data_IF_627642694333
#
_entry.id   IF_627642694333
#
_cell.length_a   1.000
_cell.length_b   1.000
_cell.length_c   1.000
_cell.angle_alpha   90.00
_cell.angle_beta   90.00
_cell.angle_gamma   90.00
#
_symmetry.space_group_name_H-M   'P 1'
#
loop_
_entity.id
_entity.type
_entity.pdbx_description
1 polymer ?
#
# COMPACT_ATOMS: atom_id res chain seq x y z
N UNK A 1 -76.28 24.10 34.55
CA UNK A 1 -75.09 24.51 33.75
C UNK A 1 -74.50 24.25 32.96
N UNK A 2 -74.40 24.59 31.04
CA UNK A 2 -74.55 23.98 29.98
C UNK A 2 -73.07 24.25 29.94
N UNK A 3 -72.58 23.56 28.30
CA UNK A 3 -71.68 23.18 27.55
C UNK A 3 -70.18 22.51 27.59
N UNK A 4 -69.90 21.93 26.86
CA UNK A 4 -70.27 21.90 25.55
C UNK A 4 -69.17 20.15 24.87
N UNK A 5 -69.88 19.59 23.95
CA UNK A 5 -70.57 19.65 22.34
C UNK A 5 -68.67 19.76 21.69
N UNK A 6 -68.16 18.99 20.82
CA UNK A 6 -68.80 17.92 19.86
C UNK A 6 -67.42 17.26 19.38
N UNK A 7 -67.47 15.87 18.83
CA UNK A 7 -67.23 15.14 17.53
C UNK A 7 -66.47 16.10 16.68
N UNK A 8 -65.74 15.83 15.74
CA UNK A 8 -66.16 14.58 14.94
C UNK A 8 -64.52 13.71 14.26
N UNK A 9 -64.75 12.53 13.40
CA UNK A 9 -64.03 11.78 12.80
C UNK A 9 -63.24 13.14 11.64
N UNK A 10 -62.03 12.20 11.33
CA UNK A 10 -61.65 11.83 10.25
C UNK A 10 -60.32 10.70 10.35
N UNK A 11 -60.94 9.96 10.02
CA UNK A 11 -60.26 8.38 8.95
C UNK A 11 -60.40 9.12 7.58
N UNK A 12 -59.44 8.65 7.14
CA UNK A 12 -59.31 9.31 5.72
C UNK A 12 -59.27 10.15 4.85
N UNK A 13 -57.76 10.71 4.78
CA UNK A 13 -56.97 10.90 3.56
C UNK A 13 -55.98 11.81 3.95
N UNK A 14 -54.73 11.61 3.12
CA UNK A 14 -53.60 11.80 3.18
C UNK A 14 -52.37 11.22 3.95
N UNK A 15 -51.47 10.14 2.99
CA UNK A 15 -51.43 10.33 1.69
C UNK A 15 -50.99 10.92 0.51
N UNK A 16 -49.51 11.76 1.21
CA UNK A 16 -48.54 12.77 0.49
C UNK A 16 -47.55 13.02 1.53
N UNK A 17 -46.11 12.60 1.46
CA UNK A 17 -45.17 13.79 2.23
C UNK A 17 -44.63 13.37 4.06
N UNK A 18 -44.04 12.56 3.62
CA UNK A 18 -42.61 12.30 4.22
C UNK A 18 -41.38 11.41 3.50
N UNK A 19 -41.61 11.64 2.39
CA UNK A 19 -40.07 11.19 1.75
C UNK A 19 -39.05 12.37 2.34
N UNK A 20 -38.49 11.44 3.29
CA UNK A 20 -37.14 12.64 4.12
C UNK A 20 -36.08 11.28 4.31
N UNK A 21 -34.98 11.50 3.30
CA UNK A 21 -33.83 11.10 3.60
C UNK A 21 -33.31 10.05 4.26
N UNK A 22 -33.71 8.56 3.70
CA UNK A 22 -33.10 7.48 4.23
C UNK A 22 -31.98 7.89 2.71
N UNK A 23 -30.44 8.13 2.95
CA UNK A 23 -29.72 7.96 2.00
C UNK A 23 -29.29 6.62 1.85
N UNK A 24 -29.31 5.59 1.06
CA UNK A 24 -28.69 4.18 1.09
C UNK A 24 -27.91 4.11 1.15
N UNK A 25 -27.31 4.24 2.61
CA UNK A 25 -25.82 3.79 2.79
C UNK A 25 -25.95 1.98 2.19
N UNK A 26 -26.92 1.29 2.27
CA UNK A 26 -27.15 -0.30 1.65
C UNK A 26 -27.02 0.12 -0.10
N UNK A 27 -27.11 0.91 -0.90
CA UNK A 27 -26.25 0.98 -2.47
C UNK A 27 -24.97 1.20 -2.74
N UNK A 28 -23.81 0.61 -2.14
CA UNK A 28 -23.02 1.03 -2.24
C UNK A 28 -22.02 -0.53 -1.81
N UNK A 29 -22.59 -1.42 -1.90
CA UNK A 29 -22.56 -2.89 -1.24
C UNK A 29 -22.18 -4.14 -1.39
N UNK A 30 -21.93 -3.77 -3.20
CA UNK A 30 -20.87 -4.49 -4.09
C UNK A 30 -20.89 -3.69 -5.44
N UNK A 31 -20.66 -3.13 -5.81
CA UNK A 31 -20.26 -2.38 -7.02
C UNK A 31 -18.71 -2.77 -7.27
N UNK A 32 -18.38 -3.23 -8.67
CA UNK A 32 -16.95 -3.44 -9.11
C UNK A 32 -16.61 -1.98 -9.05
N UNK A 33 -15.16 -1.70 -9.61
CA UNK A 33 -14.13 -0.75 -9.41
C UNK A 33 -14.76 0.57 -10.70
N UNK A 34 -15.50 -0.26 -11.94
CA UNK A 34 -15.71 0.40 -12.89
C UNK A 34 -17.14 1.31 -12.59
N UNK A 35 -18.30 0.13 -11.88
CA UNK A 35 -19.90 0.71 -11.51
C UNK A 35 -19.60 1.34 -10.29
N UNK A 36 -18.33 1.50 -9.56
CA UNK A 36 -17.84 2.76 -8.68
C UNK A 36 -17.93 4.00 -8.88
N UNK A 37 -16.12 3.56 -10.37
CA UNK A 37 -16.01 4.58 -10.56
C UNK A 37 -17.77 5.77 -11.28
N UNK A 38 -18.29 4.95 -11.51
CA UNK A 38 -19.46 6.18 -12.50
C UNK A 38 -20.02 6.22 -11.18
N UNK A 39 -20.61 5.71 -10.66
CA UNK A 39 -21.38 6.17 -9.25
C UNK A 39 -20.73 7.69 -8.63
N UNK A 40 -19.32 7.51 -8.19
CA UNK A 40 -18.44 8.73 -7.55
C UNK A 40 -18.77 9.81 -8.45
N UNK A 41 -18.94 9.67 -9.79
CA UNK A 41 -18.74 10.99 -10.42
C UNK A 41 -20.57 11.21 -11.24
N UNK A 42 -21.40 10.70 -10.54
CA UNK A 42 -22.84 11.23 -10.78
C UNK A 42 -23.37 11.56 -9.25
N UNK A 43 -22.88 11.42 -8.22
CA UNK A 43 -23.09 11.71 -7.39
C UNK A 43 -22.38 12.83 -6.31
N UNK A 44 -22.81 13.87 -5.56
CA UNK A 44 -22.51 14.98 -4.80
C UNK A 44 -21.49 14.66 -3.95
N UNK A 45 -20.16 13.65 -4.53
CA UNK A 45 -19.08 12.92 -3.86
C UNK A 45 -17.86 13.61 -3.87
N UNK A 46 -17.26 14.77 -3.09
CA UNK A 46 -15.48 15.23 -2.97
C UNK A 46 -14.56 14.42 -3.57
N UNK A 47 -13.76 14.88 -4.51
CA UNK A 47 -12.52 14.59 -4.45
C UNK A 47 -11.69 14.49 -4.18
N UNK A 48 -10.59 13.39 -3.15
CA UNK A 48 -9.68 14.04 -2.09
C UNK A 48 -10.16 14.05 -1.01
N UNK A 49 -11.47 13.78 -0.69
CA UNK A 49 -12.02 13.55 0.78
C UNK A 49 -12.78 12.17 0.23
N UNK A 50 -13.71 12.14 -0.33
CA UNK A 50 -15.15 10.48 -0.19
C UNK A 50 -13.95 9.38 -0.87
N UNK A 51 -13.41 10.15 -2.26
CA UNK A 51 -12.92 8.98 -3.24
C UNK A 51 -11.27 9.73 -3.78
N UNK A 52 -10.48 9.70 -4.40
CA UNK A 52 -9.52 9.40 -4.92
C UNK A 52 -9.52 9.41 -6.36
N UNK A 53 -9.79 10.29 -7.45
CA UNK A 53 -9.73 10.23 -8.95
C UNK A 53 -8.57 10.81 -8.92
N UNK A 54 -7.74 10.65 -10.01
CA UNK A 54 -6.82 10.35 -11.09
C UNK A 54 -6.72 10.52 -12.18
N UNK A 55 -7.17 11.51 -13.16
CA UNK A 55 -7.53 11.25 -14.56
C UNK A 55 -6.03 11.72 -15.32
N UNK A 56 -5.04 12.45 -14.87
CA UNK A 56 -4.08 13.59 -15.26
C UNK A 56 -2.68 12.43 -15.61
N UNK A 57 -2.75 12.33 -17.06
CA UNK A 57 -1.59 12.03 -16.89
C UNK A 57 -0.15 12.72 -16.37
N UNK A 58 0.73 11.95 -16.10
CA UNK A 58 2.73 12.01 -15.58
C UNK A 58 2.26 12.99 -14.12
N UNK A 59 1.34 12.91 -13.38
CA UNK A 59 0.87 13.48 -12.06
C UNK A 59 1.77 12.45 -11.32
N UNK A 60 2.15 13.07 -10.00
CA UNK A 60 2.57 12.86 -8.89
C UNK A 60 1.93 13.04 -7.60
N UNK A 61 1.30 12.38 -6.72
CA UNK A 61 0.53 12.67 -5.79
C UNK A 61 0.67 12.04 -4.51
N UNK A 62 0.77 13.20 -3.90
CA UNK A 62 1.65 12.85 -1.97
C UNK A 62 0.32 12.69 -1.16
N UNK A 63 0.55 12.01 -0.49
CA UNK A 63 -0.77 11.25 0.32
C UNK A 63 0.18 11.78 1.89
N UNK A 64 -0.84 11.84 3.19
CA UNK A 64 -0.09 12.08 4.32
C UNK A 64 0.54 10.47 4.70
N UNK A 65 2.06 10.81 5.51
CA UNK A 65 2.61 10.27 5.83
C UNK A 65 2.62 9.60 7.15
N UNK A 66 2.80 8.59 7.24
CA UNK A 66 2.26 7.59 8.63
C UNK A 66 0.93 7.50 9.30
N UNK A 67 -0.08 8.34 8.38
CA UNK A 67 -1.46 8.66 9.05
C UNK A 67 -2.26 7.59 7.81
N UNK A 68 -3.30 7.48 8.47
CA UNK A 68 -4.29 6.38 7.02
C UNK A 68 -5.14 7.30 6.48
N UNK A 69 -4.94 7.15 4.78
CA UNK A 69 -5.45 8.26 3.87
C UNK A 69 -6.84 7.22 3.64
N UNK A 70 -7.73 8.01 3.87
CA UNK A 70 -9.25 7.11 3.96
C UNK A 70 -9.92 7.61 2.88
N UNK A 71 -10.78 6.33 1.95
CA UNK A 71 -11.56 6.65 1.07
C UNK A 71 -12.43 5.91 0.64
N UNK A 72 -13.59 6.43 1.11
CA UNK A 72 -14.84 5.32 1.36
C UNK A 72 -15.55 4.76 0.36
N UNK A 73 -14.56 6.05 -0.96
CA UNK A 73 -15.79 5.18 -2.48
C UNK A 73 -14.51 4.94 -3.19
N UNK A 74 -13.21 4.94 -2.57
CA UNK A 74 -12.62 3.94 -4.06
C UNK A 74 -10.78 5.04 -4.39
N UNK A 75 -9.99 4.57 -4.64
CA UNK A 75 -8.95 5.26 -5.34
C UNK A 75 -8.63 4.60 -6.64
N UNK A 76 -8.86 5.50 -7.58
CA UNK A 76 -8.71 5.30 -9.18
C UNK A 76 -7.74 6.09 -9.64
N UNK A 77 -6.57 5.20 -10.21
CA UNK A 77 -5.14 5.81 -10.68
C UNK A 77 -5.66 5.65 -12.53
N UNK A 78 -6.37 6.61 -13.13
CA UNK A 78 -6.70 6.46 -14.44
C UNK A 78 -5.90 6.67 -15.63
N UNK A 79 -5.21 8.49 -15.18
CA UNK A 79 -4.22 8.75 -15.99
C UNK A 79 -3.50 8.16 -16.06
N UNK A 80 -1.99 7.97 -17.54
CA UNK A 80 -0.91 7.13 -17.44
C UNK A 80 0.23 7.98 -16.49
N UNK A 81 1.66 7.30 -16.66
CA UNK A 81 2.35 7.31 -15.34
C UNK A 81 1.63 8.52 -14.67
N UNK A 82 0.88 8.10 -13.39
CA UNK A 82 0.65 7.92 -12.36
C UNK A 82 1.43 7.74 -10.93
N UNK A 83 1.97 9.09 -10.92
CA UNK A 83 2.45 8.41 -9.11
C UNK A 83 1.79 8.44 -7.67
N UNK A 84 1.57 7.52 -7.06
CA UNK A 84 0.97 8.01 -5.66
C UNK A 84 2.18 7.70 -4.62
N UNK A 85 2.63 8.44 -3.61
CA UNK A 85 3.18 8.20 -2.98
C UNK A 85 2.80 9.22 -1.36
N UNK A 86 3.98 9.02 -0.98
CA UNK A 86 3.83 9.73 0.99
C UNK A 86 4.29 11.05 0.37
N UNK A 87 3.95 12.31 1.41
CA UNK A 87 4.45 13.49 1.41
C UNK A 87 5.94 13.24 2.95
N UNK A 88 6.67 13.10 1.97
CA UNK A 88 8.34 13.04 2.87
C UNK A 88 9.22 13.94 2.72
N UNK A 89 9.45 15.05 4.02
CA UNK A 89 9.75 16.07 4.46
C UNK A 89 11.63 15.88 5.28
N UNK A 90 12.45 15.11 4.53
CA UNK A 90 13.84 14.51 5.08
C UNK A 90 14.45 15.93 5.56
N UNK A 91 14.11 17.46 5.54
CA UNK A 91 14.40 18.69 5.94
C UNK A 91 14.16 18.51 7.20
N UNK A 92 13.18 18.92 7.73
CA UNK A 92 12.40 18.62 8.70
C UNK A 92 12.22 18.20 9.87
N UNK A 93 12.41 16.71 9.36
CA UNK A 93 12.52 15.52 10.27
C UNK A 93 13.19 14.66 9.77
N UNK A 94 14.60 14.61 10.56
CA UNK A 94 15.45 13.50 10.54
C UNK A 94 16.07 12.40 10.26
N UNK A 95 14.80 11.92 11.15
CA UNK A 95 13.70 10.07 11.40
C UNK A 95 12.55 9.60 10.85
N UNK A 96 11.82 10.66 9.66
CA UNK A 96 10.97 10.30 9.15
C UNK A 96 11.05 9.71 8.19
N UNK A 97 10.23 8.76 7.87
CA UNK A 97 10.59 7.34 6.60
C UNK A 97 9.16 7.04 6.33
N UNK A 98 9.00 6.97 4.91
CA UNK A 98 7.94 6.88 3.53
C UNK A 98 7.12 5.86 4.57
N UNK A 99 6.08 5.61 4.82
CA UNK A 99 4.83 4.99 5.37
C UNK A 99 3.07 5.33 5.17
N UNK A 100 3.43 4.58 3.86
CA UNK A 100 2.00 5.19 3.31
C UNK A 100 0.85 3.83 3.90
N UNK A 101 -0.21 4.72 4.27
CA UNK A 101 -1.25 3.47 5.25
C UNK A 101 -2.33 4.32 4.04
N UNK A 102 -3.20 3.04 3.49
CA UNK A 102 -4.21 4.04 2.79
C UNK A 102 -5.94 2.76 3.11
N UNK A 103 -7.11 3.05 3.53
CA UNK A 103 -8.16 1.93 3.51
C UNK A 103 -9.00 2.90 2.83
N UNK A 104 -9.88 1.98 1.52
CA UNK A 104 -10.32 2.09 0.67
C UNK A 104 -11.32 1.15 0.18
N UNK A 105 -12.54 1.44 -0.37
CA UNK A 105 -13.25 0.27 -0.91
C UNK A 105 -13.15 -0.42 -2.43
N UNK A 106 -12.54 0.56 -2.83
CA UNK A 106 -12.28 0.03 -4.29
C UNK A 106 -10.60 0.76 -4.31
N UNK A 107 -9.72 -0.32 -5.03
CA UNK A 107 -8.09 0.40 -5.35
C UNK A 107 -8.36 0.04 -7.36
N UNK A 108 -8.19 0.66 -7.90
CA UNK A 108 -7.97 0.78 -9.72
C UNK A 108 -6.79 1.46 -9.80
N UNK A 109 -5.95 0.71 -10.59
CA UNK A 109 -4.79 1.59 -11.30
C UNK A 109 -4.48 0.65 -12.49
N UNK A 110 -5.05 1.78 -13.07
CA UNK A 110 -5.22 1.29 -15.22
C UNK A 110 -4.04 1.12 -15.59
N UNK A 111 -3.63 1.60 -15.67
CA UNK A 111 -2.18 1.65 -16.48
C UNK A 111 -0.89 0.96 -16.15
N UNK A 112 -0.19 0.05 -17.14
CA UNK A 112 1.17 -0.23 -16.24
C UNK A 112 2.37 0.43 -15.71
N UNK A 113 2.23 2.00 -16.50
CA UNK A 113 3.40 2.85 -16.21
C UNK A 113 3.14 3.79 -14.77
N UNK A 114 1.81 3.35 -14.07
CA UNK A 114 1.03 4.08 -13.13
C UNK A 114 1.86 3.09 -11.70
N UNK A 115 2.14 4.02 -10.68
CA UNK A 115 2.88 3.57 -9.15
C UNK A 115 2.07 3.69 -8.25
N UNK A 116 2.11 2.88 -6.95
CA UNK A 116 2.16 3.26 -5.65
C UNK A 116 3.25 3.12 -5.15
N UNK A 117 3.98 3.83 -4.87
CA UNK A 117 5.56 3.48 -4.68
C UNK A 117 6.21 4.02 -3.52
N UNK A 118 6.57 3.50 -2.29
CA UNK A 118 7.32 3.46 -1.08
C UNK A 118 8.97 3.44 -1.21
N UNK A 119 9.67 3.16 -2.68
CA UNK A 119 10.95 2.89 -2.81
C UNK A 119 11.59 4.14 -2.23
N UNK A 120 13.00 3.47 -1.96
CA UNK A 120 14.02 4.39 -1.54
C UNK A 120 13.58 5.18 -0.17
N UNK A 121 12.60 4.87 0.40
CA UNK A 121 11.65 6.13 1.49
C UNK A 121 12.01 5.39 3.46
N UNK A 122 12.91 4.04 3.18
CA UNK A 122 13.13 3.59 4.25
C UNK A 122 14.65 3.98 5.20
N UNK A 123 15.21 3.75 5.63
CA UNK A 123 16.40 3.70 6.65
C UNK A 123 17.68 4.36 5.70
N UNK A 124 17.97 5.49 5.40
CA UNK A 124 19.41 5.99 5.04
C UNK A 124 20.82 4.97 4.52
N UNK A 125 21.50 5.28 3.93
CA UNK A 125 22.79 4.83 4.37
C UNK A 125 23.33 4.97 5.26
N UNK A 126 24.14 3.41 5.42
CA UNK A 126 24.42 3.15 6.99
C UNK A 126 23.88 3.57 8.11
N UNK A 127 22.52 3.05 8.01
CA UNK A 127 21.41 3.18 8.82
C UNK A 127 20.27 1.83 8.73
N UNK A 128 19.71 1.99 9.81
CA UNK A 128 18.94 0.06 9.85
C UNK A 128 19.39 -0.87 10.86
N UNK A 129 18.34 -1.33 11.38
CA UNK A 129 18.56 -3.05 12.05
C UNK A 129 19.80 -3.75 11.10
N UNK A 130 19.44 -3.87 9.70
CA UNK A 130 20.03 -4.45 8.77
C UNK A 130 21.22 -3.66 8.05
N UNK A 131 21.86 -2.93 8.70
CA UNK A 131 22.35 -2.20 7.94
C UNK A 131 23.79 -2.71 7.38
N UNK A 132 24.03 -2.26 5.94
CA UNK A 132 25.35 -3.09 5.20
C UNK A 132 26.43 -2.18 5.74
N UNK A 133 27.43 -2.97 6.18
CA UNK A 133 29.05 -2.92 6.84
C UNK A 133 30.03 -1.63 5.78
N UNK A 134 30.27 -0.84 6.46
CA UNK A 134 31.23 -0.35 6.02
C UNK A 134 33.13 -1.35 5.18
N UNK A 135 33.67 -0.88 4.09
CA UNK A 135 34.09 -1.71 3.21
C UNK A 135 35.45 -1.14 2.92
N UNK A 136 36.44 -1.30 2.58
CA UNK A 136 37.72 -0.67 2.12
C UNK A 136 37.51 -0.82 0.21
N UNK A 137 37.34 -1.62 0.17
CA UNK A 137 36.84 -2.07 -1.21
C UNK A 137 35.47 -1.81 -2.12
N UNK A 138 35.08 -2.39 -1.47
CA UNK A 138 33.21 -2.38 -1.31
C UNK A 138 32.13 -2.62 -0.04
N UNK A 139 31.26 -1.79 0.23
CA UNK A 139 30.38 -1.61 1.32
C UNK A 139 29.21 -2.68 0.87
N UNK A 140 28.97 -3.51 2.17
CA UNK A 140 27.87 -4.60 2.30
C UNK A 140 26.70 -3.93 1.39
N UNK A 141 25.93 -4.92 1.39
CA UNK A 141 24.09 -4.85 0.83
C UNK A 141 23.73 -4.40 2.24
N UNK A 142 22.73 -3.65 2.46
CA UNK A 142 21.81 -3.51 3.54
C UNK A 142 20.99 -4.86 3.84
N UNK A 143 20.51 -5.44 4.53
CA UNK A 143 19.39 -6.91 4.52
C UNK A 143 17.88 -6.13 5.48
N UNK A 144 16.73 -6.86 4.97
CA UNK A 144 15.71 -6.85 5.56
C UNK A 144 15.02 -8.53 5.29
N UNK A 145 13.79 -8.70 4.90
CA UNK A 145 13.47 -10.22 4.79
C UNK A 145 14.10 -10.96 4.11
N UNK A 146 15.59 -10.45 3.57
CA UNK A 146 17.07 -11.72 3.31
C UNK A 146 17.53 -10.80 3.60
N UNK A 147 19.15 -11.12 3.86
CA UNK A 147 20.08 -10.75 3.98
C UNK A 147 20.70 -10.27 2.85
N UNK A 148 21.64 -9.36 3.28
CA UNK A 148 22.03 -8.21 1.98
C UNK A 148 23.54 -8.96 1.27
N UNK A 149 23.69 -8.25 0.01
CA UNK A 149 25.11 -8.69 -0.48
C UNK A 149 26.20 -8.62 0.56
N UNK A 150 27.38 -9.69 0.59
CA UNK A 150 28.57 -9.88 0.72
C UNK A 150 29.78 -9.91 0.43
N UNK A 151 31.37 -9.35 -0.42
CA UNK A 151 32.29 -9.31 -0.45
C UNK A 151 32.88 -10.33 0.29
N UNK A 152 33.91 -10.80 -0.39
CA UNK A 152 35.64 -11.35 0.52
C UNK A 152 35.64 -10.43 1.73
N UNK A 153 35.11 -10.73 2.83
CA UNK A 153 35.61 -9.38 3.93
C UNK A 153 36.96 -9.27 4.13
N UNK A 154 38.12 -10.30 3.98
CA UNK A 154 39.60 -10.46 4.21
C UNK A 154 39.91 -9.99 3.42
N UNK A 155 39.66 -9.88 2.17
CA UNK A 155 39.91 -8.88 1.35
C UNK A 155 39.60 -6.90 1.51
N UNK A 156 39.30 -7.09 2.61
CA UNK A 156 38.68 -5.59 2.91
C UNK A 156 37.06 -4.87 2.64
N UNK A 157 36.02 -6.18 1.83
CA UNK A 157 34.69 -5.76 1.44
C UNK A 157 33.89 -5.39 3.09
N UNK A 158 33.08 -4.92 3.03
CA UNK A 158 32.06 -4.81 4.29
C UNK A 158 31.02 -5.65 4.38
N UNK A 159 30.77 -5.95 5.31
CA UNK A 159 29.74 -7.48 5.80
C UNK A 159 28.16 -6.77 5.40
N UNK A 160 27.65 -8.01 4.49
CA UNK A 160 26.14 -8.00 4.70
C UNK A 160 25.61 -7.19 6.02
N UNK A 161 24.28 -6.65 5.79
CA UNK A 161 23.70 -6.93 6.56
C UNK A 161 22.36 -7.77 6.69
N UNK A 162 22.56 -7.80 7.82
CA UNK A 162 21.58 -9.23 8.33
C UNK A 162 20.12 -8.97 8.41
N UNK A 163 19.58 -10.53 8.23
CA UNK A 163 18.07 -10.04 8.28
C UNK A 163 17.31 -9.85 9.36
N UNK A 164 16.00 -9.33 9.28
CA UNK A 164 15.25 -9.05 10.63
C UNK A 164 13.70 -8.84 10.37
N UNK A 165 12.79 -8.75 11.00
CA UNK A 165 11.40 -8.99 10.84
C UNK A 165 10.41 -9.93 10.79
N UNK A 166 9.35 -10.16 10.87
CA UNK A 166 8.64 -11.45 10.51
C UNK A 166 7.71 -11.01 9.35
N UNK A 167 7.16 -12.53 9.15
CA UNK A 167 6.87 -13.08 7.20
C UNK A 167 5.21 -12.24 7.04
N UNK A 168 4.77 -12.77 8.47
CA UNK A 168 3.41 -12.23 8.65
C UNK A 168 3.07 -10.57 8.81
N UNK A 169 3.93 -9.90 8.62
CA UNK A 169 3.70 -8.41 9.23
C UNK A 169 2.58 -7.85 9.69
N UNK A 170 2.25 -8.91 10.63
CA UNK A 170 0.80 -8.81 11.49
C UNK A 170 1.78 -8.19 12.84
N UNK A 171 2.54 -8.22 13.36
CA UNK A 171 3.31 -8.31 14.71
C UNK A 171 3.94 -6.71 14.58
N UNK A 172 4.81 -6.69 13.78
CA UNK A 172 5.93 -5.08 13.20
C UNK A 172 6.23 -5.81 11.42
N UNK A 173 5.98 -4.14 11.17
CA UNK A 173 6.01 -4.12 9.93
C UNK A 173 7.45 -2.94 10.20
N UNK A 174 8.39 -3.16 9.13
CA UNK A 174 9.83 -2.73 9.16
C UNK A 174 10.05 -1.84 7.83
N UNK A 175 10.71 -0.62 8.13
CA UNK A 175 11.69 0.04 6.88
C UNK A 175 12.80 -0.70 6.32
N UNK A 176 12.87 -0.53 5.03
CA UNK A 176 14.62 -1.39 4.57
C UNK A 176 15.17 -0.66 5.18
N UNK A 177 16.69 -1.55 5.30
CA UNK A 177 18.06 -1.00 6.21
C UNK A 177 18.47 -0.51 4.84
N UNK A 178 19.83 0.66 5.07
CA UNK A 178 20.26 1.15 3.92
C UNK A 178 21.86 0.28 4.19
N UNK A 179 22.37 0.57 2.40
CA UNK A 179 23.33 0.02 2.39
C UNK A 179 24.71 0.51 2.95
N UNK A 180 25.78 0.11 3.18
CA UNK A 180 27.00 0.14 3.63
C UNK A 180 27.32 1.52 3.08
N UNK A 181 27.92 2.62 3.67
CA UNK A 181 28.93 3.73 2.41
C UNK A 181 30.00 4.24 3.53
N UNK A 182 30.99 4.72 3.52
CA UNK A 182 31.88 5.85 3.83
C UNK A 182 31.79 7.41 3.55
N UNK A 183 32.47 7.42 2.60
CA UNK A 183 32.54 8.89 1.67
C UNK A 183 32.00 8.88 1.18
N UNK A 184 32.28 10.56 0.27
CA UNK A 184 31.44 10.68 -0.68
C UNK A 184 31.35 10.17 -2.24
N UNK A 185 32.44 9.24 -2.27
CA UNK A 185 32.50 8.14 -3.72
C UNK A 185 31.83 7.29 -3.40
N UNK A 186 31.29 6.52 -2.06
CA UNK A 186 30.95 5.41 -1.32
C UNK A 186 29.48 5.56 -0.46
N UNK A 187 28.61 5.97 -1.16
CA UNK A 187 27.26 6.31 -1.05
C UNK A 187 26.33 4.96 -0.80
N UNK A 188 25.97 4.63 0.19
CA UNK A 188 24.99 3.51 -0.14
C UNK A 188 23.65 3.63 -0.51
N UNK A 189 22.96 2.40 -0.96
CA UNK A 189 21.38 3.13 -1.43
C UNK A 189 20.52 3.34 -0.27
N UNK A 190 19.28 3.61 0.15
CA UNK A 190 18.58 3.78 0.59
C UNK A 190 17.40 2.80 1.09
N UNK A 191 17.43 1.77 2.06
CA UNK A 191 16.22 0.81 2.00
C UNK A 191 14.68 1.54 1.69
N UNK A 192 13.53 0.63 1.78
CA UNK A 192 12.51 0.60 1.03
C UNK A 192 11.36 1.12 2.04
N UNK A 193 10.68 2.07 2.45
CA UNK A 193 9.56 2.52 2.95
C UNK A 193 8.91 1.20 3.36
N UNK A 194 7.54 2.01 3.60
CA UNK A 194 6.45 0.77 4.06
C UNK A 194 5.44 1.13 3.14
N UNK A 195 4.52 0.28 3.14
CA UNK A 195 2.96 0.60 2.23
C UNK A 195 1.56 -0.55 2.91
N UNK A 196 1.07 -0.28 3.53
CA UNK A 196 -0.01 -1.24 4.45
C UNK A 196 -1.48 -0.17 3.96
N UNK A 197 -2.18 -1.46 2.79
CA UNK A 197 -3.24 -1.23 2.35
C UNK A 197 -4.45 -2.05 2.95
N UNK A 198 -5.36 -1.22 3.02
CA UNK A 198 -6.82 -2.07 3.58
C UNK A 198 -7.68 -1.70 2.43
N UNK A 199 -8.14 -2.99 1.92
CA UNK A 199 -8.73 -2.96 0.43
C UNK A 199 -10.57 -3.43 0.66
N UNK A 200 -11.61 -2.84 0.94
CA UNK A 200 -12.74 -3.57 1.42
C UNK A 200 -13.62 -4.51 0.16
N UNK A 201 -13.24 -3.90 -0.77
CA UNK A 201 -14.04 -4.65 -1.72
C UNK A 201 -13.14 -5.20 -2.98
N UNK A 202 -12.74 -4.49 -3.86
CA UNK A 202 -11.62 -4.74 -5.16
C UNK A 202 -10.44 -4.32 -5.36
N UNK A 203 -9.26 -4.85 -5.89
CA UNK A 203 -8.43 -4.22 -6.40
C UNK A 203 -8.16 -4.75 -7.39
N UNK A 204 -8.15 -3.59 -8.74
CA UNK A 204 -7.28 -4.06 -10.00
C UNK A 204 -6.05 -3.28 -9.98
N UNK A 205 -4.97 -3.52 -10.02
CA UNK A 205 -4.07 -3.36 -10.31
C UNK A 205 -3.24 -3.73 -11.83
N UNK A 206 -2.99 -2.78 -12.73
CA UNK A 206 -2.33 -3.33 -14.13
C UNK A 206 -0.78 -2.76 -14.27
N UNK A 207 -0.74 -1.78 -13.11
CA UNK A 207 0.54 -0.94 -12.42
C UNK A 207 1.58 -1.96 -11.68
N UNK A 208 2.10 -1.09 -10.83
CA UNK A 208 2.57 -1.80 -9.82
C UNK A 208 3.04 -0.92 -8.50
N UNK A 209 3.37 -1.62 -7.46
CA UNK A 209 2.91 -1.58 -6.41
C UNK A 209 4.56 -2.08 -5.25
N UNK A 210 5.47 -0.83 -5.08
CA UNK A 210 6.54 -0.71 -4.87
C UNK A 210 7.17 0.08 -3.67
N UNK A 211 8.01 -1.32 -3.07
CA UNK A 211 8.99 -0.29 -1.68
C UNK A 211 10.46 -1.16 -2.12
N UNK A 212 11.06 -0.51 -3.18
CA UNK A 212 12.43 -1.23 -3.44
C UNK A 212 13.23 -0.04 -2.74
N UNK A 213 14.22 -0.92 -2.19
CA UNK A 213 15.75 -0.39 -2.07
C UNK A 213 16.37 0.43 -3.08
N UNK A 214 17.14 1.41 -2.70
CA UNK A 214 18.27 2.21 -3.39
C UNK A 214 19.11 1.56 -3.80
N UNK A 215 19.58 2.07 -4.84
CA UNK A 215 20.85 1.32 -4.94
C UNK A 215 21.78 2.52 -4.42
N UNK A 216 22.81 1.68 -4.05
CA UNK A 216 24.64 2.40 -4.23
C UNK A 216 25.40 3.10 -4.86
N UNK A 217 26.17 3.88 -5.06
CA UNK A 217 26.95 4.17 -6.38
C UNK A 217 27.87 3.21 -6.33
N UNK A 218 28.92 3.50 -6.94
CA UNK A 218 30.10 1.55 -7.63
C UNK A 218 29.99 0.92 -6.65
N UNK A 219 31.19 1.33 -5.58
CA UNK A 219 31.49 0.86 -4.29
C UNK A 219 30.50 0.68 -3.23
N UNK A 220 29.28 1.53 -3.01
CA UNK A 220 27.66 2.03 -1.98
C UNK A 220 27.65 0.10 -1.98
N UNK A 221 27.28 0.11 -0.70
CA UNK A 221 25.89 -1.24 -0.84
C UNK A 221 24.85 -0.82 -1.26
N UNK A 222 23.73 -1.59 -1.63
CA UNK A 222 22.53 -1.63 -2.33
C UNK A 222 21.75 -1.51 -0.53
N UNK A 223 20.36 -0.47 -0.53
CA UNK A 223 20.15 -0.70 0.35
C UNK A 223 19.07 -1.91 0.41
N UNK A 224 18.17 -2.41 1.23
CA UNK A 224 16.84 -3.24 1.02
C UNK A 224 16.17 -3.19 0.99
N UNK A 225 14.77 -4.08 -0.12
CA UNK A 225 13.32 -3.70 0.17
C UNK A 225 12.77 -3.17 1.40
N UNK A 226 11.83 -2.93 1.67
CA UNK A 226 11.14 -2.43 2.58
C UNK A 226 9.42 -3.30 2.66
N UNK A 227 8.70 -3.11 3.37
CA UNK A 227 7.23 -3.92 3.48
C UNK A 227 6.11 -3.94 2.55
N UNK A 228 5.21 -4.31 2.11
CA UNK A 228 4.13 -4.06 1.50
C UNK A 228 3.53 -5.11 2.31
N UNK A 229 2.58 -4.69 2.85
CA UNK A 229 0.83 -5.37 3.35
C UNK A 229 -0.20 -5.33 2.94
N UNK A 230 -0.98 -6.16 2.27
CA UNK A 230 -2.32 -5.87 1.64
C UNK A 230 -2.91 -6.58 2.43
N UNK A 231 -3.98 -6.32 2.52
CA UNK A 231 -5.33 -6.41 3.69
C UNK A 231 -6.70 -6.04 2.38
N UNK A 232 -7.32 -7.40 1.75
CA UNK A 232 -8.17 -7.55 1.23
C UNK A 232 -9.62 -8.39 2.36
N UNK A 233 -10.44 -7.26 2.53
CA UNK A 233 -11.31 -7.47 3.51
C UNK A 233 -12.87 -7.84 2.77
N UNK A 234 -12.66 -8.73 2.05
CA UNK A 234 -13.90 -9.49 1.36
C UNK A 234 -14.96 -9.83 2.59
N UNK A 235 -15.97 -9.11 2.59
CA UNK A 235 -16.51 -9.51 4.15
C UNK A 235 -17.47 -10.79 3.71
N UNK A 236 -16.52 -11.38 3.83
CA UNK A 236 -16.81 -12.95 4.47
C UNK A 236 -17.43 -12.80 6.52
N UNK A 237 -18.37 -12.18 6.02
CA UNK A 237 -19.17 -12.46 7.46
C UNK A 237 -19.91 -13.60 7.30
N UNK A 238 -19.10 -14.31 8.30
CA UNK A 238 -20.05 -15.55 9.06
C UNK A 238 -20.62 -15.44 10.06
N UNK A 239 -21.85 -14.62 9.67
CA UNK A 239 -23.13 -14.07 10.18
C UNK A 239 -23.77 -14.96 9.95
N UNK A 240 -24.74 -16.01 10.72
CA UNK A 240 -25.41 -17.06 9.74
C UNK A 240 -27.11 -16.78 9.68
N UNK A 241 -27.32 -15.37 8.69
CA UNK A 241 -28.64 -15.29 8.86
C UNK A 241 -28.93 -14.26 7.38
N UNK A 242 -28.14 -13.66 7.08
CA UNK A 242 -27.80 -13.07 5.93
C UNK A 242 -26.79 -13.49 4.42
N UNK A 243 -27.55 -14.21 3.55
CA UNK A 243 -27.18 -14.35 2.21
C UNK A 243 -27.09 -12.69 1.67
N UNK A 244 -26.41 -12.88 0.71
CA UNK A 244 -25.13 -11.14 -0.11
C UNK A 244 -24.56 -10.84 0.42
N UNK A 245 -23.14 -10.45 0.08
CA UNK A 245 -22.58 -11.20 -0.66
C UNK A 245 -21.12 -11.65 -0.27
N UNK A 246 -20.22 -12.73 -0.25
CA UNK A 246 -18.94 -12.96 -0.83
C UNK A 246 -18.76 -11.64 -1.51
N UNK A 247 -17.43 -11.12 -1.60
CA UNK A 247 -17.25 -9.97 -2.70
C UNK A 247 -16.53 -10.94 -3.58
N UNK A 248 -17.29 -11.68 -4.91
CA UNK A 248 -17.06 -12.40 -5.57
C UNK A 248 -15.72 -11.96 -6.74
N UNK A 249 -15.65 -10.79 -6.77
CA UNK A 249 -15.03 -9.71 -7.77
C UNK A 249 -13.63 -10.08 -7.69
N UNK A 250 -13.31 -10.80 -9.05
CA UNK A 250 -11.70 -10.85 -9.83
C UNK A 250 -11.26 -9.97 -9.24
N UNK A 251 -10.11 -10.09 -8.51
CA UNK A 251 -8.80 -9.23 -8.28
C UNK A 251 -7.44 -9.46 -9.10
N UNK A 252 -6.92 -8.36 -9.29
CA UNK A 252 -5.60 -8.48 -10.61
C UNK A 252 -4.66 -7.34 -9.48
N UNK A 253 -3.41 -8.24 -9.03
CA UNK A 253 -2.63 -7.35 -8.30
C UNK A 253 -1.06 -6.79 -8.80
N UNK A 254 -1.29 -6.97 -10.36
CA UNK A 254 -0.45 -6.58 -10.94
C UNK A 254 1.31 -6.98 -10.43
N UNK A 255 2.15 -5.71 -10.69
CA UNK A 255 3.23 -5.76 -10.11
C UNK A 255 3.62 -5.51 -9.08
N UNK A 256 4.05 -6.08 -8.05
CA UNK A 256 4.52 -6.06 -6.56
C UNK A 256 5.64 -6.49 -5.73
N UNK A 257 6.70 -5.26 -5.47
CA UNK A 257 8.07 -5.53 -5.78
C UNK A 257 8.09 -4.62 -4.06
N UNK A 258 9.45 -5.54 -3.23
CA UNK A 258 10.24 -5.00 -2.00
C UNK A 258 11.31 -5.59 -2.56
N UNK A 259 12.38 -5.46 -3.79
CA UNK A 259 13.47 -5.65 -4.24
C UNK A 259 14.81 -5.06 -3.31
N UNK A 260 15.96 -5.44 -3.00
CA UNK A 260 17.27 -3.98 -2.95
C UNK A 260 17.88 -4.22 -3.74
N UNK A 261 18.23 -3.03 -3.57
CA UNK A 261 19.15 -2.27 -4.59
C UNK A 261 20.56 -3.12 -5.08
N UNK A 262 20.99 -2.79 -6.22
CA UNK A 262 22.05 -3.43 -6.74
C UNK A 262 22.10 -5.24 -7.18
N UNK A 263 20.86 -5.22 -7.11
CA UNK A 263 20.48 -7.04 -7.61
C UNK A 263 21.65 -7.75 -8.40
N UNK A 264 21.89 -7.06 -9.17
CA UNK A 264 23.54 -7.75 -10.28
C UNK A 264 24.71 -7.78 -9.66
N UNK A 265 24.86 -7.33 -8.44
CA UNK A 265 25.73 -7.20 -8.07
C UNK A 265 26.24 -8.01 -6.44
N UNK A 266 27.51 -8.26 -6.17
CA UNK A 266 27.90 -8.79 -4.82
C UNK A 266 27.42 -8.32 -3.34
N UNK A 267 27.65 -6.36 -3.51
CA UNK A 267 26.73 -5.47 -2.61
C UNK A 267 25.33 -5.75 -2.41
N UNK A 268 24.53 -6.02 -3.21
CA UNK A 268 23.49 -6.23 -3.31
C UNK A 268 22.42 -6.14 -1.91
N UNK A 269 21.41 -5.13 -1.99
CA UNK A 269 20.19 -5.12 -1.18
C UNK A 269 19.73 -6.83 -0.88
N UNK A 270 19.38 -6.66 0.72
CA UNK A 270 18.24 -7.79 0.58
C UNK A 270 17.13 -7.62 0.12
N UNK A 271 15.64 -8.44 0.10
CA UNK A 271 14.60 -8.42 -0.09
C UNK A 271 13.69 -7.74 0.85
N UNK A 272 12.60 -7.15 0.90
CA UNK A 272 12.00 -7.17 1.75
C UNK A 272 10.85 -7.83 2.29
N UNK A 273 9.87 -7.77 2.23
CA UNK A 273 8.42 -8.82 2.87
C UNK A 273 7.35 -8.10 2.03
N UNK A 274 7.00 -8.95 1.59
CA UNK A 274 5.41 -9.04 1.56
C UNK A 274 4.30 -10.13 2.03
N UNK A 275 3.07 -9.21 2.66
CA UNK A 275 2.15 -10.11 3.18
C UNK A 275 0.95 -10.08 2.65
N UNK A 276 0.12 -10.67 2.06
CA UNK A 276 -1.34 -10.74 1.05
C UNK A 276 -2.11 -11.56 1.87
N UNK A 277 -3.39 -10.85 2.10
CA UNK A 277 -4.70 -11.55 3.66
C UNK A 277 -5.54 -11.12 2.62
N UNK A 278 -6.69 -12.29 2.54
CA UNK A 278 -8.23 -11.85 2.14
C UNK A 278 -7.97 -12.65 0.78
N UNK A 279 -7.25 -13.21 0.33
CA UNK A 279 -7.59 -13.87 -1.03
C UNK A 279 -6.29 -15.22 -0.86
N UNK A 280 -6.76 -15.81 -1.82
CA UNK A 280 -5.93 -17.15 -2.05
C UNK A 280 -5.10 -17.10 -3.58
N UNK A 281 -3.79 -16.83 -3.30
CA UNK A 281 -3.19 -16.75 -4.64
C UNK A 281 -2.64 -17.41 -5.66
N UNK A 282 -3.25 -17.45 -6.96
CA UNK A 282 -3.04 -18.37 -8.02
C UNK A 282 -1.46 -18.49 -8.40
N UNK A 283 -1.19 -19.28 -8.98
CA UNK A 283 0.30 -19.36 -9.29
C UNK A 283 0.94 -18.08 -10.53
N UNK A 284 -0.03 -17.67 -11.24
CA UNK A 284 -0.10 -16.38 -12.41
C UNK A 284 -0.17 -15.32 -11.52
N UNK A 285 -0.77 -15.28 -10.12
CA UNK A 285 -0.60 -13.72 -9.70
C UNK A 285 1.00 -13.91 -9.29
N UNK A 286 1.58 -14.91 -8.36
CA UNK A 286 2.32 -14.97 -7.46
C UNK A 286 3.89 -14.54 -8.24
N UNK A 287 3.73 -14.79 -10.05
CA UNK A 287 4.92 -15.02 -10.47
C UNK A 287 5.57 -12.98 -11.32
N UNK A 288 4.74 -12.31 -10.75
CA UNK A 288 4.70 -10.77 -10.84
C UNK A 288 4.73 -10.09 -9.11
N UNK A 289 5.08 -10.95 -8.34
CA UNK A 289 5.23 -10.55 -6.66
C UNK A 289 6.70 -10.96 -6.32
N UNK A 290 7.78 -9.92 -6.22
CA UNK A 290 9.17 -10.46 -5.78
C UNK A 290 9.13 -9.37 -4.39
N UNK A 291 9.70 -10.25 -3.16
CA UNK A 291 9.58 -11.41 -2.68
C UNK A 291 8.42 -12.05 -2.55
N UNK A 292 8.40 -13.66 -2.93
CA UNK A 292 7.28 -14.71 -2.94
C UNK A 292 6.68 -13.74 -0.90
N UNK A 293 5.18 -13.54 -1.73
CA UNK A 293 4.30 -12.74 -0.60
C UNK A 293 4.43 -14.31 0.40
N UNK A 294 4.35 -13.96 1.84
CA UNK A 294 3.58 -14.49 2.51
C UNK A 294 1.64 -14.28 2.26
N UNK A 295 0.63 -15.48 2.59
CA UNK A 295 -0.50 -15.56 2.33
C UNK A 295 -1.41 -16.45 2.83
N UNK A 296 -2.06 -15.91 3.27
CA UNK A 296 -3.44 -15.99 3.80
C UNK A 296 -5.04 -15.70 3.67
N UNK A 297 -5.79 -16.43 3.43
CA UNK A 297 -7.00 -16.08 3.78
C UNK A 297 -7.86 -14.99 4.47
N UNK A 298 -7.52 -15.76 6.20
CA UNK A 298 -7.47 -14.78 7.18
C UNK A 298 -6.27 -14.51 8.12
N UNK A 299 -6.57 -13.60 8.64
CA UNK A 299 -5.48 -13.06 9.26
C UNK A 299 -4.90 -13.67 10.75
#
# INVERSE_FOLDING_TARGET
QPKVQENTQIEEKKQEEKNGDEHNENDSTNKNCENMLSFVKSCDLKNGVDFLLINENDRTIKLKNNEWNSYNFGVFLLGENTILTVHYDKKRYHDEFGHLKMNTSHLWIKHSFSKIHCSQLGYPKDQGPGKGGRGKSFNGGGGYGTKGGEGDVLLGAGKAGEMYGEETLLKEIHFGSGGGGSDLLQVGGNGGGIIELIIRQQLINHGSIQCNGGDGNILGGGGSGGSILIQLQCQSSFSSRSRLCPNNFEHTLGYITCVGGKQNEINKGGKGRIAIYGLELSSDNIKNIDPKPFNRIHK
#
